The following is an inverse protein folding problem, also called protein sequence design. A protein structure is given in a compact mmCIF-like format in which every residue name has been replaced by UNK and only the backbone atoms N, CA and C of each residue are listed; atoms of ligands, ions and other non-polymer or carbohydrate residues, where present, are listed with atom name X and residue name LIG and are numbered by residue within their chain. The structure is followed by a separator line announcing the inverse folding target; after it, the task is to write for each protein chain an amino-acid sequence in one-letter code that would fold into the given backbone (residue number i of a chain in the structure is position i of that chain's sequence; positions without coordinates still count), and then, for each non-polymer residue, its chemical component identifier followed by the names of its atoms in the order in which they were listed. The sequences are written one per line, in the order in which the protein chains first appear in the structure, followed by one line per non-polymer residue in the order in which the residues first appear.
data_IF_487297012977
#
_entry.id   IF_487297012977
#
_cell.length_a   1.000
_cell.length_b   1.000
_cell.length_c   1.000
_cell.angle_alpha   90.00
_cell.angle_beta   90.00
_cell.angle_gamma   90.00
#
_symmetry.space_group_name_H-M   'P 1'
#
loop_
_entity.id
_entity.type
_entity.pdbx_description
1 polymer ?
#
# COMPACT_ATOMS: atom_id res chain seq x y z
N UNK A 1 -14.93 -31.14 -44.62
CA UNK A 1 -15.89 -30.61 -43.96
C UNK A 1 -16.04 -31.67 -42.65
N UNK A 2 -15.75 -30.96 -41.89
CA UNK A 2 -15.15 -31.79 -40.25
C UNK A 2 -15.34 -30.18 -39.37
N UNK A 3 -16.37 -30.87 -39.06
CA UNK A 3 -17.36 -29.40 -38.07
C UNK A 3 -16.73 -29.51 -36.32
N UNK A 4 -15.72 -28.81 -36.05
CA UNK A 4 -14.98 -28.78 -34.85
C UNK A 4 -15.06 -26.89 -34.34
N UNK A 5 -15.46 -26.10 -34.55
CA UNK A 5 -15.75 -24.66 -34.26
C UNK A 5 -17.10 -24.91 -33.59
N UNK A 6 -16.92 -25.34 -32.28
CA UNK A 6 -17.78 -25.12 -31.20
C UNK A 6 -16.93 -25.69 -29.83
N UNK A 7 -16.71 -25.11 -29.16
CA UNK A 7 -16.03 -25.85 -27.25
C UNK A 7 -15.59 -24.27 -27.10
N UNK A 8 -16.05 -23.97 -26.03
CA UNK A 8 -15.42 -23.22 -25.05
C UNK A 8 -15.32 -21.50 -24.76
N UNK A 9 -16.48 -20.64 -25.25
CA UNK A 9 -16.18 -19.94 -25.18
C UNK A 9 -16.59 -19.49 -23.50
N UNK A 10 -15.85 -19.25 -22.59
CA UNK A 10 -16.20 -19.34 -21.55
C UNK A 10 -14.60 -19.06 -20.41
N UNK A 11 -14.14 -17.79 -20.46
CA UNK A 11 -13.28 -17.32 -19.23
C UNK A 11 -13.07 -16.11 -19.07
N UNK A 12 -14.25 -15.55 -18.33
CA UNK A 12 -15.01 -14.65 -17.92
C UNK A 12 -13.98 -14.62 -16.74
N UNK A 13 -13.10 -13.74 -16.59
CA UNK A 13 -12.05 -13.76 -15.30
C UNK A 13 -13.29 -12.99 -14.60
N UNK A 14 -13.34 -14.26 -13.33
CA UNK A 14 -14.30 -13.91 -12.04
C UNK A 14 -13.75 -12.88 -10.81
N UNK A 15 -14.69 -11.30 -11.24
CA UNK A 15 -13.92 -10.58 -10.00
C UNK A 15 -12.97 -10.99 -8.62
N UNK A 16 -11.51 -10.44 -9.09
CA UNK A 16 -10.42 -10.77 -8.11
C UNK A 16 -11.10 -9.89 -6.83
N UNK A 17 -11.71 -10.23 -5.55
CA UNK A 17 -12.16 -9.54 -4.38
C UNK A 17 -10.74 -8.92 -3.72
N UNK A 18 -9.63 -8.53 -4.21
CA UNK A 18 -8.38 -7.99 -4.20
C UNK A 18 -7.65 -7.25 -5.24
N UNK A 19 -8.39 -6.56 -6.15
CA UNK A 19 -7.62 -6.05 -7.06
C UNK A 19 -8.30 -4.48 -7.12
N UNK A 20 -9.44 -4.44 -6.32
CA UNK A 20 -9.38 -2.30 -5.35
C UNK A 20 -8.73 -2.26 -4.12
N UNK A 21 -7.50 -1.91 -4.17
CA UNK A 21 -7.22 -1.14 -3.01
C UNK A 21 -7.70 -0.06 -2.56
N UNK A 22 -8.45 0.34 -1.48
CA UNK A 22 -9.23 0.87 -0.67
C UNK A 22 -10.98 0.89 -0.27
N UNK A 23 -11.55 -0.57 -1.45
CA UNK A 23 -12.63 -0.24 -1.26
C UNK A 23 -12.99 -1.54 0.09
N UNK A 24 -11.99 -2.84 0.02
CA UNK A 24 -12.11 -3.62 1.18
C UNK A 24 -12.98 -2.97 2.30
N UNK A 25 -12.24 -2.08 2.68
CA UNK A 25 -12.35 -0.86 4.45
C UNK A 25 -13.92 -0.75 4.04
N UNK A 26 -14.42 -0.42 3.15
CA UNK A 26 -16.09 0.09 2.67
C UNK A 26 -17.28 -0.87 3.29
N UNK A 27 -16.80 -2.00 2.46
CA UNK A 27 -18.08 -2.69 2.36
C UNK A 27 -17.17 -4.38 3.13
N UNK A 28 -16.21 -4.45 3.92
CA UNK A 28 -15.76 -5.82 4.96
C UNK A 28 -15.86 -4.98 6.12
N UNK A 29 -16.12 -5.46 7.17
CA UNK A 29 -15.73 -5.79 8.38
C UNK A 29 -14.54 -5.17 8.42
N UNK A 30 -13.65 -4.43 9.47
CA UNK A 30 -12.24 -4.23 9.76
C UNK A 30 -11.69 -5.33 10.20
N UNK A 31 -10.62 -6.68 9.54
CA UNK A 31 -10.04 -7.68 10.48
C UNK A 31 -9.30 -7.27 11.57
N UNK A 32 -8.67 -8.23 13.04
CA UNK A 32 -7.77 -8.13 13.48
C UNK A 32 -6.73 -7.96 12.94
N UNK A 33 -6.09 -8.34 11.65
CA UNK A 33 -5.26 -8.38 10.94
C UNK A 33 -4.93 -7.20 10.34
N UNK A 34 -6.38 -6.06 9.67
CA UNK A 34 -6.11 -5.32 9.47
C UNK A 34 -5.55 -3.86 10.27
N UNK A 35 -6.45 -4.31 11.88
CA UNK A 35 -5.82 -3.87 12.80
C UNK A 35 -4.37 -3.68 13.56
N UNK A 36 -3.86 -4.95 13.57
CA UNK A 36 -3.11 -5.29 13.69
C UNK A 36 -1.51 -4.52 12.79
N UNK A 37 -1.62 -4.68 11.32
CA UNK A 37 -1.29 -4.06 10.38
C UNK A 37 -0.83 -2.15 10.55
N UNK A 38 -2.57 -1.59 10.68
CA UNK A 38 -2.29 -0.11 11.15
C UNK A 38 -1.61 0.15 12.10
N UNK A 39 -1.63 -0.89 13.49
CA UNK A 39 -0.42 -0.45 14.29
C UNK A 39 1.01 -0.53 14.30
N UNK A 40 0.96 -1.44 13.61
CA UNK A 40 2.65 -1.47 13.12
C UNK A 40 3.06 0.00 12.40
N UNK A 41 1.79 0.33 11.03
CA UNK A 41 2.19 1.35 10.24
C UNK A 41 2.57 2.88 11.51
N UNK A 42 1.25 2.89 12.26
CA UNK A 42 1.79 4.04 12.63
C UNK A 42 2.92 3.71 14.12
N UNK A 43 3.38 3.04 14.36
CA UNK A 43 4.59 2.75 15.50
C UNK A 43 5.79 3.16 14.49
N UNK A 44 5.78 2.28 13.20
CA UNK A 44 6.89 2.68 12.23
C UNK A 44 7.15 4.27 11.99
N UNK A 45 5.99 4.82 11.41
CA UNK A 45 5.50 5.95 11.21
C UNK A 45 5.85 7.12 12.21
N UNK A 46 5.37 7.02 13.66
CA UNK A 46 5.43 7.89 14.19
C UNK A 46 6.82 7.60 15.83
N UNK A 47 7.12 6.71 15.56
CA UNK A 47 7.67 6.33 16.15
C UNK A 47 9.51 6.95 16.01
N UNK A 48 9.53 7.18 14.62
CA UNK A 48 10.84 7.73 14.36
C UNK A 48 10.49 8.49 13.29
N UNK A 49 9.89 9.41 13.08
CA UNK A 49 9.78 10.46 12.11
C UNK A 49 10.53 11.32 11.70
N UNK A 50 10.90 12.33 12.32
CA UNK A 50 12.15 12.79 12.00
C UNK A 50 12.97 11.57 11.03
N UNK A 51 13.52 10.85 11.29
CA UNK A 51 14.03 10.21 10.30
C UNK A 51 13.54 9.66 9.08
N UNK A 52 12.48 9.29 9.24
CA UNK A 52 11.64 8.48 7.78
C UNK A 52 11.13 9.87 6.95
N UNK A 53 11.06 11.27 8.11
CA UNK A 53 10.83 12.22 6.83
C UNK A 53 12.14 12.67 6.07
N UNK A 54 13.43 12.51 6.63
CA UNK A 54 15.22 12.67 6.26
C UNK A 54 15.30 11.18 5.12
N UNK A 55 14.31 10.20 5.31
CA UNK A 55 14.52 8.99 4.20
C UNK A 55 13.94 9.65 3.10
N UNK A 56 12.65 10.35 3.41
CA UNK A 56 11.85 10.41 1.80
C UNK A 56 12.63 11.33 1.55
N UNK A 57 13.24 12.95 1.91
CA UNK A 57 13.87 13.27 1.19
C UNK A 57 14.92 12.87 0.63
N UNK A 58 15.83 11.71 0.93
CA UNK A 58 16.85 10.76 0.20
C UNK A 58 16.35 9.86 -0.60
N UNK A 59 15.52 9.96 -0.79
CA UNK A 59 14.66 8.72 -1.65
C UNK A 59 14.87 7.80 -1.35
N UNK A 60 15.28 7.32 0.18
CA UNK A 60 14.91 6.14 0.82
C UNK A 60 15.92 6.12 1.91
N UNK A 61 15.37 4.92 2.56
CA UNK A 61 16.60 4.15 4.02
C UNK A 61 15.52 3.60 4.40
N UNK A 62 16.78 3.06 5.96
CA UNK A 62 16.11 2.37 6.62
C UNK A 62 14.59 2.23 8.00
N UNK A 63 14.41 3.52 7.48
CA UNK A 63 12.95 3.86 8.32
C UNK A 63 12.15 4.02 7.65
N UNK A 64 12.16 4.10 5.93
CA UNK A 64 11.48 4.54 4.87
C UNK A 64 11.16 3.00 4.74
N UNK A 65 12.25 2.13 4.35
CA UNK A 65 11.91 0.52 4.14
C UNK A 65 11.26 -0.38 5.62
N UNK A 66 11.25 0.58 7.05
CA UNK A 66 10.96 -0.29 8.01
C UNK A 66 9.33 0.14 7.83
N UNK A 67 8.83 0.89 7.26
CA UNK A 67 7.88 1.61 7.43
C UNK A 67 6.72 1.05 6.13
N UNK A 68 7.78 0.85 4.77
CA UNK A 68 7.03 -0.12 3.75
C UNK A 68 6.85 -1.42 4.36
N UNK A 69 7.62 -1.95 5.00
CA UNK A 69 7.68 -3.38 5.65
C UNK A 69 6.29 -3.18 6.60
N UNK A 70 6.14 -2.20 7.55
CA UNK A 70 5.01 -2.38 8.35
C UNK A 70 3.59 -2.51 7.75
N UNK A 71 3.69 -1.50 6.05
CA UNK A 71 2.20 -1.74 5.72
C UNK A 71 1.97 -3.03 4.48
N UNK A 72 3.46 -3.82 4.02
CA UNK A 72 3.56 -4.78 3.55
C UNK A 72 3.02 -3.98 1.85
N UNK A 73 3.63 -2.69 1.33
CA UNK A 73 4.01 -2.53 0.58
C UNK A 73 4.89 -3.09 -0.37
N UNK A 74 4.54 -3.73 -1.63
CA UNK A 74 5.47 -4.64 -2.66
C UNK A 74 6.60 -3.79 -2.78
N UNK A 75 7.73 -4.63 -3.10
CA UNK A 75 9.11 -3.90 -3.49
C UNK A 75 9.11 -4.05 -4.26
N UNK A 76 8.09 -4.14 -5.46
CA UNK A 76 8.33 -3.65 -6.94
C UNK A 76 7.46 -2.13 -7.16
N UNK A 77 6.50 -2.19 -6.13
CA UNK A 77 6.04 -0.73 -5.93
C UNK A 77 6.38 0.35 -5.30
N UNK A 78 7.77 -0.13 -4.12
CA UNK A 78 8.34 0.99 -3.50
C UNK A 78 9.19 2.16 -4.53
N UNK A 79 9.74 1.85 -5.85
CA UNK A 79 10.35 2.93 -6.61
C UNK A 79 9.63 3.85 -6.34
N UNK A 80 8.31 3.78 -7.01
CA UNK A 80 7.02 4.29 -7.55
C UNK A 80 6.68 5.07 -6.60
N UNK A 81 6.19 4.85 -4.81
CA UNK A 81 6.07 5.38 -4.27
C UNK A 81 7.31 6.26 -3.46
N UNK A 82 8.28 5.88 -3.70
CA UNK A 82 9.54 6.99 -3.30
C UNK A 82 8.97 8.39 -3.86
N UNK A 83 8.71 7.87 -5.09
CA UNK A 83 8.82 9.01 -5.49
C UNK A 83 7.05 10.31 -5.48
N UNK A 84 6.63 9.29 -5.15
CA UNK A 84 5.37 9.77 -4.54
C UNK A 84 5.57 10.59 -3.00
N UNK A 85 6.09 10.10 -2.65
CA UNK A 85 6.07 10.49 -1.09
C UNK A 85 7.11 11.90 -0.81
N UNK A 86 7.97 12.07 -1.95
CA UNK A 86 9.41 12.72 -1.93
C UNK A 86 8.33 14.00 -2.94
N UNK A 87 7.50 13.95 -3.83
CA UNK A 87 6.63 15.02 -4.45
C UNK A 87 5.59 15.57 -2.91
N UNK A 88 5.06 14.37 -2.47
CA UNK A 88 4.29 15.24 -1.14
C UNK A 88 4.63 15.57 0.25
N UNK A 89 6.34 15.50 0.30
CA UNK A 89 6.52 15.93 1.54
C UNK A 89 6.35 17.29 2.62
N UNK A 90 6.03 17.66 1.69
CA UNK A 90 5.31 19.24 2.56
C UNK A 90 4.40 18.84 3.35
N UNK A 91 3.33 17.85 2.67
CA UNK A 91 2.31 17.42 3.26
C UNK A 91 2.52 16.49 4.49
N UNK A 92 3.69 15.70 4.23
CA UNK A 92 3.30 14.23 5.62
C UNK A 92 4.52 15.41 6.62
N UNK A 93 5.02 16.31 6.70
CA UNK A 93 5.97 17.09 7.77
C UNK A 93 5.21 17.54 8.90
N UNK A 94 3.85 17.89 8.43
CA UNK A 94 2.58 18.58 9.45
C UNK A 94 1.86 17.65 9.68
N UNK A 95 1.75 16.11 9.10
CA UNK A 95 0.86 15.59 9.03
C UNK A 95 0.98 13.85 9.08
N UNK A 96 1.99 13.70 10.35
CA UNK A 96 1.64 12.24 10.23
C UNK A 96 0.79 11.28 10.19
N UNK A 97 -0.44 11.38 10.54
CA UNK A 97 -1.60 10.76 9.99
C UNK A 97 -1.86 10.27 8.80
N UNK A 98 -1.13 11.41 7.69
CA UNK A 98 -1.56 11.48 6.52
C UNK A 98 -0.42 10.28 5.52
N UNK A 99 1.01 10.24 6.05
CA UNK A 99 1.79 9.31 5.74
C UNK A 99 1.04 7.72 5.77
N UNK A 100 0.88 7.90 7.54
CA UNK A 100 0.20 6.10 7.66
C UNK A 100 -0.86 6.24 6.82
N UNK A 101 -1.88 6.77 6.61
CA UNK A 101 -2.57 6.80 5.55
C UNK A 101 -2.29 6.18 3.80
N UNK A 102 -1.47 6.89 3.62
CA UNK A 102 -0.91 6.64 2.10
C UNK A 102 0.05 5.00 2.06
N UNK A 103 0.85 4.89 3.52
CA UNK A 103 1.44 3.69 3.29
C UNK A 103 0.47 2.17 3.26
N UNK A 104 -0.59 2.23 3.98
CA UNK A 104 -1.66 2.10 4.92
C UNK A 104 -2.49 1.24 3.22
N UNK A 105 -2.89 2.25 2.03
CA UNK A 105 -3.44 2.63 1.25
C UNK A 105 -2.55 1.96 -0.13
N UNK A 106 -1.12 1.65 0.01
CA UNK A 106 -0.45 0.97 -0.88
C UNK A 106 -0.12 -0.36 0.18
N UNK A 107 -0.10 -0.67 1.12
CA UNK A 107 0.14 -1.98 1.75
C UNK A 107 -1.29 -2.78 1.49
N UNK A 108 -0.97 -3.87 1.53
CA UNK A 108 -2.26 -5.27 1.23
C UNK A 108 -2.19 -6.38 0.25
#
# INVERSE_FOLDING_TARGET
MRPLFLILLVALPACAPGALPGLRSTIMPVSAQDNARRGAVEIAVKGDFPALLSDIEAGGGPSLERAFDAAGVPVGDRPARRLQLSGDLALYESNPGALVTSLLLWGG
#
